data_IF_694785844068
#
_entry.id   IF_694785844068
#
_cell.length_a   1.000
_cell.length_b   1.000
_cell.length_c   1.000
_cell.angle_alpha   90.00
_cell.angle_beta   90.00
_cell.angle_gamma   90.00
#
_symmetry.space_group_name_H-M   'P 1'
#
loop_
_entity.id
_entity.type
_entity.pdbx_description
1 polymer ?
#
# COMPACT_ATOMS: atom_id res chain seq x y z
N UNK A 1 16.16 13.43 -19.04
CA UNK A 1 14.93 12.71 -18.93
C UNK A 1 14.94 11.36 -18.05
N UNK A 2 14.86 11.93 -16.81
CA UNK A 2 14.98 10.08 -15.61
C UNK A 2 13.75 9.69 -15.52
N UNK A 3 14.00 8.22 -16.39
CA UNK A 3 12.76 7.47 -16.06
C UNK A 3 12.61 7.15 -15.16
N UNK A 4 10.89 7.67 -14.44
CA UNK A 4 10.35 7.03 -13.18
C UNK A 4 9.90 5.20 -13.27
N UNK A 5 10.69 4.60 -13.17
CA UNK A 5 9.97 2.97 -13.08
C UNK A 5 9.12 2.75 -12.27
N UNK A 6 8.18 2.70 -12.48
CA UNK A 6 6.75 2.57 -11.71
C UNK A 6 6.47 0.90 -11.37
N UNK A 7 6.70 0.50 -10.11
CA UNK A 7 6.29 -1.08 -10.22
C UNK A 7 5.09 -1.02 -10.02
N UNK A 8 4.56 -1.51 -10.60
CA UNK A 8 2.90 -1.78 -10.66
C UNK A 8 2.49 -3.23 -9.88
N UNK A 9 2.41 -3.66 -8.47
CA UNK A 9 1.64 -4.69 -8.72
C UNK A 9 0.34 -5.28 -8.74
N UNK A 10 -0.14 -5.48 -9.42
CA UNK A 10 -1.41 -5.47 -9.99
C UNK A 10 -2.04 -7.37 -9.42
N UNK A 11 -2.71 -7.05 -8.47
CA UNK A 11 -2.91 -8.82 -7.61
C UNK A 11 -4.74 -8.95 -8.37
N UNK A 12 -4.66 -9.45 -9.53
CA UNK A 12 -6.15 -9.71 -10.06
C UNK A 12 -6.29 -11.50 -9.48
N UNK A 13 -7.23 -11.85 -8.48
CA UNK A 13 -7.76 -12.86 -8.53
C UNK A 13 -9.43 -12.93 -8.96
N UNK A 14 -9.08 -13.03 -9.89
CA UNK A 14 -10.34 -14.39 -10.70
C UNK A 14 -11.04 -15.38 -9.96
N UNK A 15 -11.88 -15.10 -9.40
CA UNK A 15 -12.61 -16.48 -8.71
C UNK A 15 -14.31 -16.61 -9.90
N UNK A 16 -13.89 -17.45 -10.80
CA UNK A 16 -15.49 -17.62 -11.30
C UNK A 16 -16.46 -18.79 -10.67
N UNK A 17 -17.16 -17.91 -9.92
CA UNK A 17 -18.68 -18.45 -9.78
C UNK A 17 -20.02 -19.15 -10.78
N UNK A 18 -19.83 -20.09 -10.71
CA UNK A 18 -20.85 -20.63 -11.31
C UNK A 18 -22.25 -20.65 -10.45
N UNK A 19 -22.94 -19.97 -10.98
CA UNK A 19 -24.51 -20.67 -10.56
C UNK A 19 -25.65 -21.29 -10.85
N UNK A 20 -25.53 -22.79 -10.45
CA UNK A 20 -26.63 -23.40 -11.31
C UNK A 20 -27.91 -22.84 -11.04
N UNK A 21 -28.57 -22.08 -11.58
CA UNK A 21 -30.34 -21.87 -11.33
C UNK A 21 -30.86 -23.35 -11.09
N UNK A 22 -31.60 -23.68 -9.83
CA UNK A 22 -33.10 -24.64 -9.50
C UNK A 22 -34.01 -23.33 -9.62
N UNK A 23 -35.14 -24.32 -10.82
CA UNK A 23 -36.34 -23.74 -10.90
C UNK A 23 -36.95 -24.51 -10.43
N UNK A 24 -38.13 -23.80 -9.27
CA UNK A 24 -38.64 -24.10 -8.77
C UNK A 24 -40.24 -24.87 -9.16
N UNK A 25 -40.81 -25.46 -9.35
CA UNK A 25 -42.25 -25.63 -10.11
C UNK A 25 -43.26 -25.20 -9.05
N UNK A 26 -44.26 -24.41 -9.57
CA UNK A 26 -44.91 -23.97 -8.41
C UNK A 26 -46.16 -24.74 -9.30
N UNK A 27 -47.35 -26.29 -8.49
CA UNK A 27 -47.76 -26.96 -9.12
C UNK A 27 -49.22 -26.92 -8.74
N UNK A 28 -49.81 -26.04 -7.31
CA UNK A 28 -50.99 -25.55 -7.00
C UNK A 28 -51.71 -24.59 -7.15
N UNK A 29 -52.62 -24.19 -7.48
CA UNK A 29 -53.49 -22.79 -7.31
C UNK A 29 -52.80 -22.21 -5.79
N UNK A 30 -52.81 -20.69 -5.82
CA UNK A 30 -52.07 -20.08 -5.09
C UNK A 30 -50.80 -20.83 -4.18
N UNK A 31 -50.00 -22.05 -4.86
CA UNK A 31 -48.92 -22.02 -3.78
C UNK A 31 -47.61 -21.09 -4.67
N UNK A 32 -47.10 -20.78 -4.19
CA UNK A 32 -45.95 -19.72 -3.74
C UNK A 32 -44.69 -20.14 -3.97
N UNK A 33 -44.10 -20.02 -4.95
CA UNK A 33 -42.37 -20.42 -5.55
C UNK A 33 -41.30 -19.37 -4.97
N UNK A 34 -40.14 -19.90 -4.84
CA UNK A 34 -39.17 -18.80 -4.45
C UNK A 34 -38.03 -19.01 -5.22
N UNK A 35 -37.55 -17.83 -5.70
CA UNK A 35 -36.23 -17.86 -6.31
C UNK A 35 -35.51 -16.82 -5.80
N UNK A 36 -34.08 -17.44 -5.88
CA UNK A 36 -32.60 -16.79 -5.53
C UNK A 36 -32.18 -15.87 -6.87
N UNK A 37 -32.01 -14.78 -6.23
CA UNK A 37 -31.30 -13.69 -7.49
C UNK A 37 -30.27 -13.33 -6.76
N UNK A 38 -28.93 -13.44 -7.18
CA UNK A 38 -27.71 -13.31 -6.80
C UNK A 38 -26.93 -12.83 -7.66
N UNK A 39 -25.68 -11.80 -7.49
CA UNK A 39 -24.54 -11.97 -8.62
C UNK A 39 -23.70 -12.05 -7.84
N UNK A 40 -22.67 -12.07 -8.58
CA UNK A 40 -20.97 -12.21 -7.99
C UNK A 40 -20.06 -10.87 -7.92
N UNK A 41 -19.04 -10.54 -7.14
CA UNK A 41 -18.58 -9.04 -7.01
C UNK A 41 -16.93 -9.67 -6.81
N UNK A 42 -16.15 -9.56 -7.55
CA UNK A 42 -15.10 -10.17 -6.93
C UNK A 42 -14.20 -8.63 -6.19
N UNK A 43 -13.33 -9.30 -5.06
CA UNK A 43 -12.31 -8.42 -4.74
C UNK A 43 -11.22 -7.29 -5.95
N UNK A 44 -11.64 -6.15 -5.93
CA UNK A 44 -10.32 -5.38 -6.99
C UNK A 44 -9.74 -3.94 -5.94
N UNK A 45 -8.42 -4.07 -5.87
CA UNK A 45 -7.90 -3.11 -5.78
C UNK A 45 -6.25 -3.02 -6.92
N UNK A 46 -6.05 -1.63 -6.72
CA UNK A 46 -4.62 -1.71 -7.28
C UNK A 46 -3.63 -0.43 -6.07
N UNK A 47 -2.91 -0.93 -5.51
CA UNK A 47 -1.69 0.14 -4.47
C UNK A 47 -0.66 0.16 -5.35
N UNK A 48 0.10 1.45 -5.28
CA UNK A 48 0.76 2.21 -5.73
C UNK A 48 1.60 3.04 -4.79
N UNK A 49 3.22 1.59 -5.15
CA UNK A 49 4.00 2.17 -4.29
C UNK A 49 5.66 2.40 -5.63
N UNK A 50 5.92 3.84 -4.94
CA UNK A 50 6.63 4.50 -5.98
C UNK A 50 8.47 3.95 -5.50
N UNK A 51 8.92 3.53 -6.95
CA UNK A 51 9.94 2.85 -7.11
C UNK A 51 11.40 3.44 -5.78
N UNK A 52 11.16 4.67 -5.87
CA UNK A 52 12.49 5.05 -5.55
C UNK A 52 12.24 6.51 -5.36
N UNK A 53 12.52 6.83 -3.69
CA UNK A 53 12.69 8.03 -3.05
C UNK A 53 14.35 9.13 -2.89
N UNK A 54 14.53 9.84 -3.41
CA UNK A 54 16.04 10.84 -2.87
C UNK A 54 15.37 11.89 -2.29
N UNK A 55 16.27 11.91 -0.99
CA UNK A 55 16.33 12.51 0.21
C UNK A 55 16.73 13.33 -0.14
N UNK A 56 16.27 15.08 -0.01
CA UNK A 56 16.95 16.29 -0.57
C UNK A 56 17.84 16.77 1.34
N UNK A 57 18.42 17.89 0.87
CA UNK A 57 19.36 18.59 1.64
C UNK A 57 18.04 19.47 2.75
N UNK A 58 18.57 19.82 3.52
CA UNK A 58 17.79 20.43 4.59
C UNK A 58 18.44 21.33 5.32
N UNK A 59 19.02 22.85 5.53
CA UNK A 59 19.61 23.20 6.76
C UNK A 59 18.64 24.30 7.11
N UNK A 60 18.65 23.95 8.57
CA UNK A 60 18.04 24.70 9.51
C UNK A 60 18.16 25.41 11.07
N UNK A 61 19.22 26.53 10.47
CA UNK A 61 19.60 26.92 11.66
C UNK A 61 20.74 26.38 11.76
N UNK A 62 21.73 25.62 11.04
CA UNK A 62 23.10 24.77 11.06
C UNK A 62 22.87 23.49 11.60
N UNK A 63 21.82 23.22 11.74
CA UNK A 63 21.60 21.51 11.65
C UNK A 63 20.92 21.01 9.92
N UNK A 64 21.83 20.10 9.52
CA UNK A 64 21.94 20.05 8.28
C UNK A 64 20.81 18.29 8.13
N UNK A 65 19.94 18.36 7.51
CA UNK A 65 18.98 16.98 7.48
C UNK A 65 18.80 16.42 6.00
N UNK A 66 18.73 15.50 5.23
CA UNK A 66 18.09 14.95 4.01
C UNK A 66 17.04 14.22 4.70
N UNK A 67 15.98 15.02 4.16
CA UNK A 67 14.45 13.97 4.03
C UNK A 67 13.70 14.59 3.00
N UNK A 68 12.42 13.44 2.88
CA UNK A 68 11.54 13.98 1.58
C UNK A 68 10.12 12.46 2.18
N UNK A 69 8.95 13.14 2.05
CA UNK A 69 7.86 12.64 1.83
C UNK A 69 7.63 11.30 0.73
N UNK A 70 7.44 9.89 1.18
CA UNK A 70 7.38 8.66 0.49
C UNK A 70 5.27 8.87 0.13
N UNK A 71 4.66 8.97 -0.52
CA UNK A 71 3.04 8.68 -0.61
C UNK A 71 3.16 7.22 -1.46
N UNK A 72 2.28 6.65 -0.66
CA UNK A 72 1.59 5.39 -1.25
C UNK A 72 0.01 5.65 -1.49
N UNK A 73 -0.20 5.16 -2.79
CA UNK A 73 -1.53 5.26 -3.06
C UNK A 73 -2.09 4.26 -3.76
N UNK A 74 -3.50 3.73 -2.90
CA UNK A 74 -4.59 3.65 -3.31
C UNK A 74 -4.81 3.87 -4.25
N UNK A 75 -5.33 2.85 -5.76
CA UNK A 75 -6.09 4.22 -6.93
C UNK A 75 -7.44 3.96 -6.41
N UNK A 76 -8.47 5.16 -7.05
CA UNK A 76 -10.07 5.08 -6.94
C UNK A 76 -10.76 3.61 -7.52
N UNK A 77 -11.60 3.37 -6.36
CA UNK A 77 -12.49 2.25 -6.90
C UNK A 77 -11.76 0.54 -6.52
N UNK A 78 -11.52 1.17 -5.45
CA UNK A 78 -11.03 -0.18 -4.14
C UNK A 78 -12.54 -1.12 -3.91
N UNK A 79 -12.18 -2.11 -3.77
CA UNK A 79 -13.20 -2.86 -3.61
C UNK A 79 -12.72 -4.43 -2.87
N UNK A 80 -13.28 -4.17 -1.41
CA UNK A 80 -12.63 -5.47 -0.77
C UNK A 80 -14.77 -6.09 -0.34
N UNK A 81 -14.14 -7.30 0.44
CA UNK A 81 -15.31 -7.67 0.94
C UNK A 81 -15.74 -7.03 2.30
N UNK A 82 -16.66 -7.10 2.87
CA UNK A 82 -17.98 -6.71 3.96
C UNK A 82 -16.20 -6.82 5.41
N UNK A 83 -15.95 -5.91 5.99
CA UNK A 83 -15.13 -5.71 6.89
C UNK A 83 -13.40 -6.16 6.61
N UNK A 84 -12.84 -6.19 5.27
CA UNK A 84 -11.92 -6.11 4.90
C UNK A 84 -11.59 -4.56 4.78
N UNK A 85 -10.04 -4.99 4.89
CA UNK A 85 -9.26 -3.69 4.73
C UNK A 85 -7.24 -4.11 3.88
N UNK A 86 -6.80 -3.32 3.42
CA UNK A 86 -5.59 -3.31 3.05
C UNK A 86 -4.85 -3.01 3.96
N UNK A 87 -3.63 -3.44 4.54
CA UNK A 87 -2.59 -3.23 5.74
C UNK A 87 -1.09 -3.28 4.28
N UNK A 88 -0.66 -2.03 4.19
CA UNK A 88 1.07 -2.06 4.06
C UNK A 88 1.72 -1.95 4.94
N UNK A 89 2.76 -2.75 4.96
CA UNK A 89 4.19 -2.42 6.12
C UNK A 89 5.17 -2.86 5.18
N UNK A 90 6.12 -2.14 6.15
CA UNK A 90 7.83 -1.86 5.80
C UNK A 90 8.65 -2.64 6.49
N UNK A 91 9.54 -3.21 5.58
CA UNK A 91 10.78 -3.68 5.98
C UNK A 91 12.29 -3.28 5.92
N UNK A 92 12.62 -2.76 6.67
CA UNK A 92 14.24 -2.07 6.06
C UNK A 92 14.99 -2.40 7.88
N UNK A 93 16.15 -2.03 7.36
CA UNK A 93 16.88 -2.12 8.92
C UNK A 93 16.94 -0.97 9.44
N UNK A 94 17.08 0.41 8.54
CA UNK A 94 17.19 2.04 8.66
C UNK A 94 18.22 2.18 8.61
N UNK A 95 19.45 1.36 7.93
CA UNK A 95 20.64 1.57 7.41
C UNK A 95 20.74 1.73 6.04
N UNK A 96 21.57 3.22 5.56
CA UNK A 96 21.63 3.24 4.27
C UNK A 96 23.40 3.51 4.09
N UNK A 97 23.96 2.74 2.72
CA UNK A 97 25.38 2.58 2.45
C UNK A 97 25.26 2.54 1.30
N UNK A 98 27.30 3.08 1.51
CA UNK A 98 28.00 3.38 0.32
C UNK A 98 28.34 2.37 -0.06
N UNK A 99 28.86 2.85 -1.90
CA UNK A 99 29.49 1.16 -2.12
C UNK A 99 30.92 1.10 -1.36
N UNK A 100 31.26 1.81 -0.87
CA UNK A 100 32.56 2.19 0.22
C UNK A 100 32.83 1.78 1.61
N UNK A 101 31.28 1.49 1.76
CA UNK A 101 30.84 0.85 2.80
C UNK A 101 30.77 2.37 4.24
N UNK A 102 30.49 3.11 3.79
CA UNK A 102 29.98 4.33 4.83
C UNK A 102 28.71 3.51 5.30
N UNK A 103 28.27 3.85 6.03
CA UNK A 103 26.45 3.84 6.87
C UNK A 103 25.92 5.21 7.43
N UNK A 104 24.72 5.03 7.18
CA UNK A 104 24.01 6.26 7.48
C UNK A 104 22.38 5.41 8.18
N UNK A 105 22.19 5.92 9.49
CA UNK A 105 21.26 5.67 9.87
C UNK A 105 20.28 6.87 9.47
N UNK A 106 18.73 6.22 9.27
CA UNK A 106 17.46 6.81 8.60
C UNK A 106 16.39 6.17 9.84
N UNK A 107 15.11 6.90 9.95
CA UNK A 107 14.32 7.09 10.26
C UNK A 107 12.80 7.28 9.12
N UNK A 108 11.90 6.02 9.76
CA UNK A 108 10.78 6.71 8.97
C UNK A 108 9.48 6.57 9.82
N UNK A 109 8.65 7.97 9.52
CA UNK A 109 7.50 8.18 10.44
C UNK A 109 6.58 8.37 9.38
N UNK A 110 5.04 8.69 10.23
CA UNK A 110 4.03 9.00 9.84
C UNK A 110 3.07 9.91 10.78
N UNK A 111 2.96 10.77 10.30
CA UNK A 111 2.49 11.89 11.46
C UNK A 111 3.23 12.02 12.51
N UNK A 112 4.64 12.60 12.16
CA UNK A 112 5.31 13.09 12.70
C UNK A 112 5.56 11.80 13.92
N UNK A 113 5.09 10.85 13.88
CA UNK A 113 5.06 9.54 15.29
C UNK A 113 6.01 8.26 14.53
N UNK A 114 6.88 7.69 15.22
CA UNK A 114 7.31 6.02 15.12
C UNK A 114 5.75 5.56 14.39
N UNK A 115 6.72 4.69 13.43
CA UNK A 115 5.64 3.43 12.96
C UNK A 115 5.49 2.33 13.80
N UNK A 116 3.87 2.26 14.41
CA UNK A 116 3.66 1.17 15.06
C UNK A 116 3.13 0.25 13.89
N UNK A 117 3.90 -1.47 14.67
CA UNK A 117 4.15 -2.60 13.67
C UNK A 117 4.42 -2.59 12.18
N UNK A 118 5.53 -1.52 12.14
CA UNK A 118 6.07 -0.91 10.88
C UNK A 118 4.46 -0.85 9.60
N UNK A 119 3.52 -0.01 9.81
CA UNK A 119 2.52 0.14 9.62
C UNK A 119 2.60 1.48 8.96
N UNK A 120 2.61 1.14 7.09
CA UNK A 120 3.19 2.85 6.35
C UNK A 120 1.24 2.75 5.98
N UNK A 121 0.51 2.58 5.55
CA UNK A 121 -0.79 2.77 4.99
C UNK A 121 -1.94 1.37 5.49
N UNK A 122 -3.18 1.96 5.46
CA UNK A 122 -4.10 1.24 5.71
C UNK A 122 -5.18 1.66 4.59
N UNK A 123 -5.90 0.63 3.95
CA UNK A 123 -6.70 1.19 2.89
C UNK A 123 -7.86 0.50 2.86
N UNK A 124 -9.60 1.32 2.75
CA UNK A 124 -10.77 0.36 2.90
C UNK A 124 -11.82 0.22 1.54
N UNK A 125 -12.79 -0.39 1.53
CA UNK A 125 -13.25 -0.02 0.66
C UNK A 125 -14.01 1.14 0.38
N UNK A 126 -13.62 1.70 -0.71
CA UNK A 126 -13.78 3.82 -1.61
C UNK A 126 -13.57 3.45 -2.87
N UNK A 127 -14.61 4.62 -3.30
CA UNK A 127 -15.03 4.91 -4.51
C UNK A 127 -13.44 5.66 -5.19
N UNK A 128 -13.24 6.88 -3.72
CA UNK A 128 -12.54 7.98 -4.10
C UNK A 128 -10.80 7.08 -4.34
N UNK A 129 -9.57 7.55 -4.79
CA UNK A 129 -8.44 7.34 -4.28
C UNK A 129 -7.79 7.72 -2.42
N UNK A 130 -7.42 6.67 -2.36
CA UNK A 130 -6.64 7.20 -0.94
C UNK A 130 -5.54 7.01 -1.12
N UNK A 131 -4.61 7.81 0.16
CA UNK A 131 -2.62 7.81 -0.06
C UNK A 131 -2.39 8.24 1.84
N UNK A 132 -1.38 7.45 1.28
CA UNK A 132 -0.92 7.58 2.98
C UNK A 132 0.49 7.86 2.67
N UNK A 133 0.87 9.16 4.09
CA UNK A 133 2.46 9.58 3.19
C UNK A 133 3.24 9.03 4.61
N UNK A 134 4.34 8.90 4.44
CA UNK A 134 5.41 8.62 5.46
C UNK A 134 6.25 9.30 5.06
N UNK A 135 7.32 10.09 6.40
CA UNK A 135 8.19 10.89 6.34
C UNK A 135 10.04 10.27 6.69
N UNK A 136 10.56 10.36 5.60
CA UNK A 136 12.02 9.73 5.74
C UNK A 136 13.37 10.88 5.96
N UNK A 137 13.74 10.82 6.90
CA UNK A 137 14.80 11.64 7.49
C UNK A 137 16.28 10.93 7.79
N UNK A 138 17.74 11.38 7.28
CA UNK A 138 18.19 11.15 7.79
C UNK A 138 19.32 12.30 8.58
N UNK A 139 20.21 12.28 9.12
CA UNK A 139 21.03 13.26 9.83
C UNK A 139 21.99 13.67 8.13
N UNK A 140 23.75 14.32 9.53
CA UNK A 140 24.45 14.66 8.11
C UNK A 140 25.38 13.82 8.16
N UNK A 141 25.85 13.25 6.74
CA UNK A 141 26.74 12.24 6.71
C UNK A 141 28.05 12.39 7.34
N UNK A 142 28.92 11.32 7.74
CA UNK A 142 30.50 12.24 7.72
C UNK A 142 31.22 11.98 6.71
N UNK A 143 30.89 10.94 5.50
CA UNK A 143 31.78 10.71 4.57
C UNK A 143 30.81 11.39 3.85
N UNK A 144 31.17 11.75 2.04
CA UNK A 144 30.80 11.79 1.16
C UNK A 144 30.56 10.39 0.19
N UNK A 145 29.41 10.65 -0.23
CA UNK A 145 29.07 8.99 -1.16
C UNK A 145 27.45 9.37 -1.61
N UNK A 146 27.43 8.54 -2.32
CA UNK A 146 26.29 8.04 -2.80
C UNK A 146 25.30 6.65 -1.61
N UNK A 147 24.41 7.34 -0.62
CA UNK A 147 24.02 6.38 0.43
C UNK A 147 22.73 5.93 0.08
N UNK A 148 22.35 4.40 -0.17
CA UNK A 148 21.46 3.79 -0.69
C UNK A 148 20.85 2.93 0.23
N UNK A 149 19.55 2.20 0.50
CA UNK A 149 18.81 1.26 1.09
C UNK A 149 17.89 0.69 -0.08
N UNK A 150 17.12 -0.32 -0.05
CA UNK A 150 16.36 -1.29 -0.46
C UNK A 150 15.31 -1.74 0.50
N UNK A 151 14.49 -0.69 0.59
CA UNK A 151 13.01 -0.73 1.81
C UNK A 151 11.98 -2.17 1.13
N UNK A 152 11.45 -3.01 1.71
CA UNK A 152 10.50 -3.85 1.23
C UNK A 152 8.99 -3.95 2.02
N UNK A 153 8.20 -3.28 0.64
CA UNK A 153 6.98 -2.83 1.22
C UNK A 153 6.29 -4.46 0.88
N UNK A 154 5.55 -5.13 1.98
CA UNK A 154 4.34 -5.99 1.85
C UNK A 154 2.95 -5.48 2.05
N UNK A 155 2.14 -5.76 1.60
CA UNK A 155 0.45 -5.98 0.91
C UNK A 155 -0.25 -7.63 1.74
N UNK A 156 -0.66 -6.79 2.81
CA UNK A 156 -1.69 -8.02 3.19
C UNK A 156 -3.51 -7.70 3.23
N UNK A 157 -4.26 -7.99 2.55
CA UNK A 157 -5.74 -8.25 3.03
C UNK A 157 -5.90 -8.68 4.61
N UNK A 158 -6.41 -7.81 5.13
CA UNK A 158 -6.68 -8.12 6.72
C UNK A 158 -8.56 -8.18 6.68
N UNK A 159 -8.90 -8.75 7.61
CA UNK A 159 -10.72 -9.01 8.10
C UNK A 159 -10.54 -8.23 9.51
N UNK A 160 -11.53 -7.07 9.97
CA UNK A 160 -12.24 -6.85 11.36
C UNK A 160 -12.63 -7.60 12.22
#
# INVERSE_FOLDING_TARGET
MKKLITVLLALAMVASLSVTAFAADVTTNGGQGSAEIGFGVDPTYTVTIPATVTLEKKDVEGVITYENDYTIEASAGVRLKKNEYIEVTVTTDNEMETPEGATLAYTITKDDAALENNLVATFTTDKAAQTSTIHITAGDPDFAGDYKDTVTFTLTVKTN
#
